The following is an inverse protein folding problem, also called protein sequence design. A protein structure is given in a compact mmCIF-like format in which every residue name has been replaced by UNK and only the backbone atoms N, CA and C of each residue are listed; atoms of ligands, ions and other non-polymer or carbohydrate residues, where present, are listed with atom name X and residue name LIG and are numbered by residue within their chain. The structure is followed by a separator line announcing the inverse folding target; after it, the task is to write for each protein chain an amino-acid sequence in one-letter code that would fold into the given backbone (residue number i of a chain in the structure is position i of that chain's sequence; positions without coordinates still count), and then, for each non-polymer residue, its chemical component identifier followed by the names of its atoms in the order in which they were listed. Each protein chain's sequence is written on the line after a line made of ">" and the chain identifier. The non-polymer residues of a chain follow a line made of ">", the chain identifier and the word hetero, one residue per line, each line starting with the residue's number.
data_IF_415856888801
#
_entry.id   IF_415856888801
#
_cell.length_a   1.000
_cell.length_b   1.000
_cell.length_c   1.000
_cell.angle_alpha   90.00
_cell.angle_beta   90.00
_cell.angle_gamma   90.00
#
_symmetry.space_group_name_H-M   'P 1'
#
loop_
_entity.id
_entity.type
_entity.pdbx_description
1 polymer ?
#
# COMPACT_ATOMS: atom_id res chain seq x y z
N UNK A 1 -1.14 -42.74 8.06
CA UNK A 1 -1.18 -41.86 7.13
C UNK A 1 -2.57 -41.23 6.69
N UNK A 2 -2.00 -39.94 6.39
CA UNK A 2 -3.04 -38.77 6.59
C UNK A 2 -4.12 -38.18 5.87
N UNK A 3 -5.13 -37.80 6.22
CA UNK A 3 -5.83 -37.40 5.74
C UNK A 3 -6.11 -35.58 5.92
N UNK A 4 -5.23 -34.63 5.77
CA UNK A 4 -5.60 -33.30 6.13
C UNK A 4 -6.80 -32.62 5.81
N UNK A 5 -8.05 -32.72 5.86
CA UNK A 5 -8.98 -31.84 5.72
C UNK A 5 -8.39 -30.29 5.37
N UNK A 6 -8.78 -30.28 4.30
CA UNK A 6 -8.03 -28.77 3.60
C UNK A 6 -8.75 -27.52 3.93
N UNK A 7 -8.16 -26.80 4.79
CA UNK A 7 -9.05 -26.02 5.67
C UNK A 7 -9.66 -24.58 4.90
N UNK A 8 -9.32 -24.50 3.40
CA UNK A 8 -9.31 -23.60 2.90
C UNK A 8 -10.39 -23.93 1.49
N UNK A 9 -11.03 -24.83 1.25
CA UNK A 9 -11.72 -25.08 0.41
C UNK A 9 -12.99 -24.25 0.33
N UNK A 10 -13.12 -22.95 0.44
CA UNK A 10 -14.01 -22.11 0.69
C UNK A 10 -14.18 -20.89 0.16
N UNK A 11 -12.66 -20.49 -0.43
CA UNK A 11 -12.22 -19.16 -0.49
C UNK A 11 -12.05 -19.04 -2.37
N UNK A 12 -12.30 -19.61 -3.26
CA UNK A 12 -12.11 -19.62 -4.58
C UNK A 12 -13.22 -18.90 -4.94
N UNK A 13 -14.49 -18.14 -4.74
CA UNK A 13 -15.87 -17.77 -5.29
C UNK A 13 -15.37 -16.22 -5.01
N UNK A 14 -14.66 -16.04 -4.43
CA UNK A 14 -14.68 -14.41 -4.38
C UNK A 14 -13.80 -13.25 -5.44
N UNK A 15 -13.35 -14.34 -6.68
CA UNK A 15 -13.08 -13.86 -8.08
C UNK A 15 -13.83 -13.45 -8.76
N UNK A 16 -14.97 -13.98 -8.52
CA UNK A 16 -16.16 -13.45 -9.68
C UNK A 16 -17.86 -12.98 -8.94
N UNK A 17 -17.40 -11.56 -8.92
CA UNK A 17 -18.17 -10.78 -8.74
C UNK A 17 -18.23 -9.11 -9.24
N UNK A 18 -18.77 -9.36 -10.67
CA UNK A 18 -19.37 -8.26 -11.61
C UNK A 18 -18.73 -7.43 -12.22
N UNK A 19 -18.70 -8.25 -13.57
CA UNK A 19 -18.33 -7.17 -14.94
C UNK A 19 -19.36 -6.78 -15.95
N UNK A 20 -20.06 -5.68 -15.10
CA UNK A 20 -20.77 -4.86 -15.89
C UNK A 20 -20.79 -3.56 -15.74
N UNK A 21 -20.09 -2.46 -16.05
CA UNK A 21 -20.56 -1.26 -16.60
C UNK A 21 -19.59 -0.85 -17.76
N UNK A 22 -19.68 -0.50 -18.87
CA UNK A 22 -18.74 0.19 -19.83
C UNK A 22 -18.42 2.17 -19.19
N UNK A 23 -17.98 1.92 -18.70
CA UNK A 23 -16.92 3.28 -18.26
C UNK A 23 -15.74 3.78 -18.25
N UNK A 24 -15.08 4.04 -18.98
CA UNK A 24 -13.26 4.26 -19.18
C UNK A 24 -12.77 4.11 -18.26
N UNK A 25 -12.16 2.54 -18.29
CA UNK A 25 -11.63 2.07 -16.68
C UNK A 25 -10.50 2.98 -16.73
N UNK A 26 -9.99 3.88 -15.61
CA UNK A 26 -8.97 4.43 -15.35
C UNK A 26 -7.66 3.26 -16.02
N UNK A 27 -6.73 3.50 -16.93
CA UNK A 27 -5.54 2.87 -16.88
C UNK A 27 -5.09 2.41 -15.97
N UNK A 28 -5.38 1.08 -15.17
CA UNK A 28 -5.43 0.53 -14.21
C UNK A 28 -4.21 0.80 -13.68
N UNK A 29 -3.77 1.83 -12.43
CA UNK A 29 -2.87 2.45 -11.49
C UNK A 29 -2.12 1.12 -11.67
N UNK A 30 -0.88 1.32 -12.00
CA UNK A 30 0.23 0.15 -11.75
C UNK A 30 0.41 0.25 -10.10
N UNK A 31 0.12 -0.83 -9.60
CA UNK A 31 0.75 -0.80 -8.03
C UNK A 31 2.42 0.05 -7.70
N UNK A 32 2.26 0.48 -7.08
CA UNK A 32 3.20 1.07 -6.70
C UNK A 32 4.95 -0.02 -6.64
N UNK A 33 4.71 -1.30 -6.38
CA UNK A 33 5.90 -2.14 -6.92
C UNK A 33 5.82 -2.39 -8.10
N UNK A 34 5.26 -2.21 -8.92
CA UNK A 34 5.57 -2.55 -10.15
C UNK A 34 5.74 -1.36 -11.39
N UNK A 35 5.82 -0.43 -10.84
CA UNK A 35 6.14 1.08 -11.20
C UNK A 35 7.62 1.35 -11.26
N UNK A 36 8.15 1.87 -12.23
CA UNK A 36 9.65 1.51 -12.28
C UNK A 36 10.28 2.59 -11.45
N UNK A 37 9.60 3.56 -11.42
CA UNK A 37 9.68 5.10 -10.64
C UNK A 37 9.90 5.05 -9.20
N UNK A 38 9.08 3.23 -8.75
CA UNK A 38 9.18 3.48 -7.08
C UNK A 38 10.16 2.40 -6.42
N UNK A 39 11.07 2.75 -5.95
CA UNK A 39 11.88 1.56 -4.68
C UNK A 39 11.48 1.14 -3.54
N UNK A 40 11.25 -0.17 -3.42
CA UNK A 40 11.13 -0.89 -1.90
C UNK A 40 12.46 -0.72 -0.83
N UNK A 41 12.17 0.46 0.06
CA UNK A 41 12.83 0.48 0.81
C UNK A 41 12.41 0.53 1.93
N UNK A 42 12.97 -0.45 3.17
CA UNK A 42 12.81 -0.43 4.51
C UNK A 42 13.53 -0.01 5.29
N UNK A 43 13.29 0.54 6.06
CA UNK A 43 13.57 1.71 7.63
C UNK A 43 13.11 1.14 8.98
N UNK A 44 14.29 1.63 9.89
CA UNK A 44 13.73 1.45 11.08
C UNK A 44 13.53 2.31 11.79
N UNK A 45 11.91 2.81 12.81
CA UNK A 45 11.76 3.81 13.24
C UNK A 45 11.54 3.49 14.50
N UNK A 46 11.71 4.41 15.71
CA UNK A 46 11.37 4.32 16.89
C UNK A 46 10.21 3.87 16.55
N UNK A 47 9.38 3.25 17.96
CA UNK A 47 8.16 2.92 18.23
C UNK A 47 6.88 4.02 17.89
N UNK A 48 7.95 4.86 18.96
CA UNK A 48 6.66 6.25 18.99
C UNK A 48 6.57 7.14 17.53
N UNK A 49 7.62 6.98 17.07
CA UNK A 49 7.37 7.74 15.46
C UNK A 49 6.63 6.87 14.42
N UNK A 50 6.63 5.54 14.66
CA UNK A 50 5.98 4.81 14.46
C UNK A 50 4.32 4.74 14.27
N UNK A 51 4.28 4.65 15.66
CA UNK A 51 3.01 5.26 16.16
C UNK A 51 2.08 6.43 15.68
N UNK A 52 2.64 7.73 16.10
CA UNK A 52 2.68 9.04 15.59
C UNK A 52 2.32 8.87 14.04
N UNK A 53 3.06 8.60 12.88
CA UNK A 53 2.34 8.07 11.45
C UNK A 53 1.30 7.14 11.28
N UNK A 54 1.29 6.06 11.72
CA UNK A 54 0.14 5.17 12.13
C UNK A 54 -0.90 5.97 12.07
N UNK A 55 -1.60 6.72 13.34
CA UNK A 55 -2.35 7.37 13.76
C UNK A 55 -2.67 8.44 13.00
N UNK A 56 -1.97 9.35 12.09
CA UNK A 56 -2.05 10.27 11.11
C UNK A 56 -2.58 9.57 9.58
N UNK A 57 -1.78 8.66 9.22
CA UNK A 57 -2.33 7.97 8.43
C UNK A 57 -4.18 7.26 7.99
N UNK A 58 -4.17 7.05 9.80
CA UNK A 58 -6.16 6.36 9.89
C UNK A 58 -6.66 7.81 9.39
N UNK A 59 -6.59 9.06 10.26
CA UNK A 59 -7.40 10.16 10.48
C UNK A 59 -7.10 10.57 9.10
N UNK A 60 -6.23 10.99 7.97
CA UNK A 60 -6.51 11.27 6.71
C UNK A 60 -6.52 10.57 5.74
N UNK A 61 -6.88 9.42 5.91
CA UNK A 61 -6.42 8.53 5.19
C UNK A 61 -5.65 8.40 4.07
N UNK A 62 -4.52 9.04 4.37
CA UNK A 62 -3.22 9.45 3.17
C UNK A 62 -2.45 7.68 3.34
N UNK A 63 -1.64 7.61 2.27
CA UNK A 63 -1.29 6.27 2.57
C UNK A 63 -0.01 6.60 3.23
N UNK A 64 0.39 5.78 3.33
CA UNK A 64 1.59 6.00 4.91
C UNK A 64 3.46 6.05 3.65
N UNK A 65 3.41 5.14 2.33
CA UNK A 65 4.66 5.48 1.74
C UNK A 65 4.41 6.95 1.19
N UNK A 66 3.11 7.34 0.55
CA UNK A 66 3.27 8.93 0.53
C UNK A 66 3.73 10.32 1.36
N UNK A 67 2.84 9.60 2.79
CA UNK A 67 3.25 10.79 3.61
C UNK A 67 5.17 10.42 4.29
N UNK A 68 5.47 9.63 3.98
CA UNK A 68 7.24 9.50 4.18
C UNK A 68 7.85 10.47 3.01
N UNK A 69 7.15 10.01 1.38
CA UNK A 69 8.02 10.68 0.54
C UNK A 69 7.43 12.08 1.04
N UNK A 70 6.48 12.64 1.07
CA UNK A 70 6.64 14.00 0.96
C UNK A 70 7.40 14.38 2.12
N UNK A 71 7.29 13.98 3.53
CA UNK A 71 8.16 14.25 4.68
C UNK A 71 10.11 14.29 4.05
N UNK A 72 10.35 13.52 3.38
CA UNK A 72 11.85 13.59 2.41
C UNK A 72 11.84 14.29 1.49
N UNK A 73 10.90 14.76 0.85
CA UNK A 73 11.51 15.81 -0.28
C UNK A 73 11.10 16.78 0.43
N UNK A 74 10.56 17.28 1.30
CA UNK A 74 10.74 18.35 2.34
C UNK A 74 12.23 18.40 2.84
N UNK A 75 12.47 17.83 3.55
CA UNK A 75 14.07 17.37 4.23
C UNK A 75 15.09 17.87 3.11
N UNK A 76 14.98 17.31 2.33
CA UNK A 76 15.56 17.70 1.25
C UNK A 76 15.65 18.98 0.71
N UNK A 77 14.83 20.09 0.20
CA UNK A 77 14.44 20.92 -0.36
C UNK A 77 15.24 21.72 0.80
N UNK A 78 14.89 21.93 1.72
CA UNK A 78 15.70 22.45 3.06
C UNK A 78 16.95 22.39 3.20
N UNK A 79 17.51 21.41 2.71
CA UNK A 79 18.96 21.01 2.46
C UNK A 79 19.55 21.43 1.74
N UNK A 80 19.00 21.66 0.39
CA UNK A 80 19.60 22.06 -0.21
C UNK A 80 19.17 23.39 -0.85
N UNK A 81 18.64 24.31 0.00
CA UNK A 81 18.44 25.80 0.16
C UNK A 81 19.38 26.75 1.24
#
# INVERSE_FOLDING_TARGET
>A
MAKEKNRFAGFENFAQAESTTSEKKPEAAIAKSKDPNFKKTTLYLSKATHLRLRTHTLSTEQDMSELVEELLVDYFKRLDS
#
